data_IF_473593048962
#
_entry.id   IF_473593048962
#
_cell.length_a   1.000
_cell.length_b   1.000
_cell.length_c   1.000
_cell.angle_alpha   90.00
_cell.angle_beta   90.00
_cell.angle_gamma   90.00
#
_symmetry.space_group_name_H-M   'P 1'
#
loop_
_entity.id
_entity.type
_entity.pdbx_description
1 polymer ?
#
# COMPACT_ATOMS: atom_id res chain seq x y z
N UNK A 1 6.98 -12.21 -23.06
CA UNK A 1 5.79 -11.91 -23.41
C UNK A 1 4.99 -11.59 -22.67
N UNK A 2 4.71 -9.93 -23.08
CA UNK A 2 4.68 -8.71 -22.68
C UNK A 2 2.91 -9.32 -21.27
N UNK A 3 3.24 -8.94 -20.44
CA UNK A 3 1.94 -9.11 -19.62
C UNK A 3 0.78 -7.97 -20.08
N UNK A 4 -0.58 -8.44 -19.78
CA UNK A 4 -1.72 -7.62 -20.43
C UNK A 4 -1.70 -6.53 -19.56
N UNK A 5 -2.16 -5.60 -20.19
CA UNK A 5 -2.26 -3.95 -19.12
C UNK A 5 -3.43 -4.92 -17.80
N UNK A 6 -4.56 -5.07 -18.88
CA UNK A 6 -4.92 -5.45 -17.63
C UNK A 6 -5.42 -6.46 -16.58
N UNK A 7 -3.90 -7.21 -16.47
CA UNK A 7 -3.69 -8.40 -15.63
C UNK A 7 -2.75 -7.18 -14.72
N UNK A 8 -1.75 -5.96 -15.30
CA UNK A 8 -1.26 -5.30 -13.99
C UNK A 8 -2.31 -4.24 -13.76
N UNK A 9 -2.81 -3.95 -14.30
CA UNK A 9 -4.09 -3.06 -13.52
C UNK A 9 -4.94 -3.79 -12.48
N UNK A 10 -5.22 -5.49 -12.56
CA UNK A 10 -5.88 -6.20 -11.71
C UNK A 10 -4.58 -6.76 -10.79
N UNK A 11 -3.84 -6.99 -10.71
CA UNK A 11 -2.62 -7.11 -9.64
C UNK A 11 -2.06 -6.05 -9.17
N UNK A 12 -1.99 -4.62 -9.58
CA UNK A 12 -1.83 -3.24 -8.90
C UNK A 12 -3.15 -3.32 -8.00
N UNK A 13 -3.79 -3.36 -8.11
CA UNK A 13 -5.61 -3.41 -7.51
C UNK A 13 -5.56 -4.39 -6.43
N UNK A 14 -5.19 -5.68 -6.88
CA UNK A 14 -5.52 -6.81 -5.69
C UNK A 14 -4.09 -6.32 -4.48
N UNK A 15 -2.95 -5.95 -4.86
CA UNK A 15 -2.12 -5.59 -4.02
C UNK A 15 -2.26 -4.29 -2.90
N UNK A 16 -2.64 -2.89 -3.56
CA UNK A 16 -3.19 -2.01 -3.05
C UNK A 16 -4.17 -2.42 -2.00
N UNK A 17 -5.28 -3.81 -2.69
CA UNK A 17 -6.45 -3.43 -1.74
C UNK A 17 -5.91 -4.49 -0.38
N UNK A 18 -5.18 -5.43 -0.64
CA UNK A 18 -4.67 -5.77 0.92
C UNK A 18 -3.88 -5.19 1.31
N UNK A 19 -2.89 -4.07 0.90
CA UNK A 19 -2.11 -3.12 2.07
C UNK A 19 -3.19 -2.44 2.34
N UNK A 20 -4.13 -1.80 1.90
CA UNK A 20 -5.34 -1.08 2.34
C UNK A 20 -5.98 -1.49 3.68
N UNK A 21 -5.88 -2.86 3.39
CA UNK A 21 -7.10 -3.83 4.40
C UNK A 21 -6.31 -3.37 5.81
N UNK A 22 -4.51 -3.73 5.47
CA UNK A 22 -3.77 -4.24 6.77
C UNK A 22 -3.88 -2.71 7.36
N UNK A 23 -3.67 -1.65 6.56
CA UNK A 23 -3.58 0.20 7.01
C UNK A 23 -4.93 0.42 7.99
N UNK A 24 -5.94 -0.13 7.39
CA UNK A 24 -7.40 -0.19 8.47
C UNK A 24 -7.28 -0.94 9.12
N UNK A 25 -6.56 -2.40 9.81
CA UNK A 25 -6.65 -2.78 10.80
C UNK A 25 -5.62 -2.31 11.64
N UNK A 26 -4.68 -1.88 11.13
CA UNK A 26 -3.35 -1.13 12.07
C UNK A 26 -4.23 0.40 12.56
N UNK A 27 -5.09 1.20 11.52
CA UNK A 27 -5.44 2.26 12.21
C UNK A 27 -6.48 1.46 13.46
N UNK A 28 -6.71 0.94 13.96
CA UNK A 28 -7.92 0.51 14.71
C UNK A 28 -7.37 -0.02 15.99
N UNK A 29 -5.89 -0.09 15.94
CA UNK A 29 -5.27 -0.63 17.22
C UNK A 29 -4.83 0.62 17.44
N UNK A 30 -4.32 0.84 19.14
CA UNK A 30 -4.16 2.04 19.55
C UNK A 30 -2.66 2.28 19.62
N UNK A 31 -2.03 3.24 18.36
CA UNK A 31 -0.51 3.46 17.64
C UNK A 31 -0.08 4.71 18.11
N UNK A 32 1.10 4.97 18.25
CA UNK A 32 1.69 6.32 18.40
C UNK A 32 1.42 7.51 17.01
N UNK A 33 0.90 8.71 17.45
CA UNK A 33 0.38 9.41 16.62
C UNK A 33 1.41 9.49 15.57
N UNK A 34 2.61 9.36 15.15
CA UNK A 34 3.74 9.12 14.32
C UNK A 34 3.34 8.21 13.03
N UNK A 35 3.31 6.85 13.94
CA UNK A 35 2.67 5.70 13.45
C UNK A 35 1.15 6.02 12.10
N UNK A 36 -0.13 6.44 13.02
CA UNK A 36 -0.84 6.85 12.68
C UNK A 36 -1.11 7.88 11.59
N UNK A 37 -0.27 8.58 11.28
CA UNK A 37 -0.18 9.91 10.26
C UNK A 37 0.47 8.96 9.34
N UNK A 38 1.68 8.68 9.26
CA UNK A 38 1.65 7.39 8.12
C UNK A 38 1.14 6.53 7.93
N UNK A 39 0.24 5.94 8.49
CA UNK A 39 -0.60 5.21 8.15
C UNK A 39 -1.92 5.40 7.22
N UNK A 40 -2.61 6.91 7.79
CA UNK A 40 -3.03 7.76 7.18
C UNK A 40 -3.01 7.96 5.98
N UNK A 41 -1.53 8.63 5.49
CA UNK A 41 -1.41 9.07 4.26
C UNK A 41 -1.34 7.91 3.52
N UNK A 42 -0.07 6.89 3.84
CA UNK A 42 -0.33 5.85 3.28
C UNK A 42 -2.06 5.36 2.65
N UNK A 43 -3.08 5.00 3.81
CA UNK A 43 -4.22 4.42 3.51
C UNK A 43 -5.05 5.46 2.42
N UNK A 44 -4.89 6.84 2.49
CA UNK A 44 -5.31 7.68 1.81
C UNK A 44 -4.96 7.68 0.18
N UNK A 45 -3.97 7.72 -0.04
CA UNK A 45 -3.01 7.67 -0.88
C UNK A 45 -3.21 6.33 -1.99
N UNK A 46 -3.36 5.09 -1.26
CA UNK A 46 -3.76 3.62 -1.79
C UNK A 46 -5.27 3.62 -1.98
N UNK A 47 -6.45 4.32 -1.12
CA UNK A 47 -8.14 4.34 -1.61
C UNK A 47 -7.71 5.66 -2.25
N UNK A 48 -7.11 7.11 -3.14
CA UNK A 48 -6.83 7.46 -4.15
C UNK A 48 -6.76 6.87 -5.81
N UNK A 49 -5.85 5.69 -5.48
CA UNK A 49 -5.26 4.79 -6.57
C UNK A 49 -6.51 4.29 -7.09
N UNK A 50 -7.17 2.85 -5.85
CA UNK A 50 -8.28 2.43 -6.29
C UNK A 50 -9.54 3.00 -6.31
N UNK A 51 -10.17 4.30 -6.05
CA UNK A 51 -11.08 5.16 -6.56
C UNK A 51 -11.05 5.07 -8.35
N UNK A 52 -9.86 5.68 -8.63
CA UNK A 52 -9.71 5.96 -10.01
C UNK A 52 -10.20 4.47 -11.01
N UNK A 53 -11.31 4.97 -12.24
CA UNK A 53 -12.12 3.83 -12.61
C UNK A 53 -11.25 3.71 -13.77
N UNK A 54 -10.12 4.31 -14.13
CA UNK A 54 -9.47 3.53 -15.14
C UNK A 54 -7.57 3.84 -14.71
N UNK A 55 -6.92 3.28 -14.10
CA UNK A 55 -5.70 3.64 -13.49
C UNK A 55 -4.76 3.38 -14.58
N UNK A 56 -5.05 2.94 -16.09
CA UNK A 56 -4.40 2.69 -16.94
C UNK A 56 -4.08 4.47 -18.23
N UNK A 57 -4.60 4.72 -17.50
CA UNK A 57 -4.41 6.40 -17.86
C UNK A 57 -4.28 7.27 -16.71
N UNK A 58 -3.42 6.98 -15.57
CA UNK A 58 -3.68 8.03 -14.61
C UNK A 58 -2.00 8.52 -13.99
N UNK A 59 -1.88 9.45 -14.59
CA UNK A 59 -0.13 10.10 -14.35
C UNK A 59 -0.24 10.79 -12.90
N UNK A 60 -1.44 11.03 -12.19
CA UNK A 60 -1.83 12.13 -11.09
C UNK A 60 -1.33 11.50 -9.94
N UNK A 61 -2.04 10.21 -9.73
CA UNK A 61 -1.30 9.26 -8.28
C UNK A 61 -0.09 8.91 -8.00
N UNK A 62 0.23 9.92 -6.57
CA UNK A 62 1.72 9.65 -6.28
C UNK A 62 2.10 8.42 -5.50
N UNK A 63 1.53 7.29 -6.24
CA UNK A 63 1.84 5.50 -5.62
C UNK A 63 2.73 5.30 -4.52
N UNK A 64 4.16 6.26 -5.03
CA UNK A 64 5.66 5.83 -4.47
C UNK A 64 5.13 6.37 -3.56
N UNK A 65 5.04 7.78 -3.19
CA UNK A 65 4.72 8.48 -2.12
C UNK A 65 3.83 7.77 -0.98
N UNK A 66 2.68 7.11 -1.44
CA UNK A 66 2.19 6.63 -0.61
C UNK A 66 2.74 4.97 -0.30
N UNK A 67 3.09 4.31 -0.79
CA UNK A 67 4.17 3.39 -0.39
C UNK A 67 5.35 3.47 0.51
N UNK A 68 5.80 4.59 0.19
CA UNK A 68 6.94 5.08 1.28
C UNK A 68 6.14 5.41 2.42
N UNK A 69 5.23 5.71 2.34
CA UNK A 69 4.59 6.69 3.72
C UNK A 69 4.03 4.77 4.87
N UNK A 70 3.58 4.05 4.07
CA UNK A 70 3.21 2.57 4.41
C UNK A 70 4.85 2.07 4.95
N UNK A 71 5.74 2.35 3.94
CA UNK A 71 7.64 1.61 4.96
C UNK A 71 7.36 2.61 5.98
N UNK A 72 7.39 3.57 6.01
CA UNK A 72 7.44 4.34 7.10
C UNK A 72 6.27 3.68 8.32
N UNK A 73 5.48 4.06 8.24
CA UNK A 73 4.60 3.89 9.21
C UNK A 73 4.84 2.31 9.88
N UNK A 74 5.20 1.58 9.13
CA UNK A 74 5.76 0.01 9.44
C UNK A 74 7.02 -0.13 9.89
N UNK A 75 8.00 0.89 9.89
CA UNK A 75 9.04 1.05 10.84
C UNK A 75 9.57 1.20 11.69
N UNK A 76 8.61 2.97 11.92
CA UNK A 76 8.23 3.22 13.57
C UNK A 76 7.18 1.96 14.16
N UNK A 77 6.37 1.35 13.76
CA UNK A 77 5.56 0.63 14.19
C UNK A 77 6.55 -0.15 15.40
N UNK A 78 6.74 -0.42 16.34
CA UNK A 78 6.93 -1.53 17.18
C UNK A 78 6.37 -2.77 17.64
N UNK A 79 6.93 -3.81 17.22
CA UNK A 79 6.37 -5.49 17.60
C UNK A 79 5.08 -5.30 18.58
N UNK A 80 5.52 -4.90 19.63
CA UNK A 80 4.92 -5.35 20.82
C UNK A 80 3.69 -4.79 21.07
N UNK A 81 3.64 -3.17 20.21
CA UNK A 81 2.09 -2.84 19.94
C UNK A 81 1.02 -3.73 19.41
N UNK A 82 1.15 -4.34 18.54
CA UNK A 82 0.66 -5.68 17.82
C UNK A 82 0.54 -6.61 17.95
N UNK A 83 -0.59 -7.88 17.62
CA UNK A 83 -0.69 -8.80 17.75
C UNK A 83 0.33 -9.63 16.65
N UNK A 84 0.86 -10.99 17.21
CA UNK A 84 1.60 -12.01 15.95
C UNK A 84 1.60 -11.78 14.85
N UNK A 85 0.16 -11.99 14.21
CA UNK A 85 -0.74 -11.82 12.72
C UNK A 85 -0.70 -10.75 12.52
N UNK A 86 -1.20 -9.37 13.02
CA UNK A 86 -0.43 -8.52 12.47
C UNK A 86 1.21 -8.38 12.22
N UNK A 87 2.09 -8.72 12.66
CA UNK A 87 3.58 -8.78 12.47
C UNK A 87 3.63 -9.12 11.24
N UNK A 88 3.11 -10.30 11.59
CA UNK A 88 3.50 -11.55 9.88
C UNK A 88 3.11 -10.26 8.41
N UNK A 89 1.43 -9.76 8.90
CA UNK A 89 0.72 -9.05 7.68
C UNK A 89 1.55 -7.86 7.46
N UNK A 90 2.32 -7.15 8.38
CA UNK A 90 3.30 -6.29 8.12
C UNK A 90 4.29 -6.80 7.34
N UNK A 91 5.06 -7.86 7.65
CA UNK A 91 6.42 -8.20 6.72
C UNK A 91 5.92 -9.03 5.52
N UNK A 92 4.48 -8.87 5.09
CA UNK A 92 3.99 -9.50 3.71
C UNK A 92 3.75 -8.26 3.15
N UNK A 93 3.12 -7.10 3.65
CA UNK A 93 2.96 -5.98 2.96
C UNK A 93 4.05 -4.91 2.70
N UNK A 94 5.34 -5.70 3.19
CA UNK A 94 6.79 -4.83 3.32
C UNK A 94 7.58 -5.60 1.69
N UNK A 95 7.10 -6.76 1.72
CA UNK A 95 7.50 -7.46 0.54
C UNK A 95 7.05 -7.31 -0.60
N UNK A 96 5.72 -7.07 -0.65
CA UNK A 96 5.06 -6.71 -1.70
C UNK A 96 5.05 -4.98 -2.31
N UNK A 97 5.95 -4.18 -1.37
CA UNK A 97 6.19 -2.85 -1.93
C UNK A 97 6.85 -3.06 -3.26
N UNK A 98 7.97 -3.30 -3.24
CA UNK A 98 8.54 -3.27 -4.61
C UNK A 98 8.47 -4.16 -5.66
N UNK A 99 7.52 -4.92 -5.39
CA UNK A 99 6.38 -5.78 -6.82
C UNK A 99 5.29 -4.43 -7.07
N UNK A 100 4.62 -3.91 -6.49
CA UNK A 100 3.72 -2.53 -6.54
C UNK A 100 3.97 -1.80 -7.51
N UNK A 101 5.76 -1.30 -6.94
CA UNK A 101 6.21 -0.03 -7.37
C UNK A 101 6.77 -0.14 -8.82
N UNK A 102 6.85 -1.61 -9.13
CA UNK A 102 7.27 -2.37 -10.47
C UNK A 102 6.04 -2.30 -11.38
N UNK A 103 4.57 -2.85 -10.61
CA UNK A 103 3.96 -3.04 -11.77
C UNK A 103 2.90 -1.68 -12.31
N UNK A 104 3.43 -0.20 -11.23
CA UNK A 104 2.78 1.10 -11.26
C UNK A 104 3.34 1.66 -12.09
N UNK A 105 5.26 1.32 -12.25
CA UNK A 105 6.07 1.80 -13.31
C UNK A 105 5.35 1.37 -14.27
N UNK A 106 5.51 -0.39 -15.00
CA UNK A 106 4.95 -0.39 -15.96
C UNK A 106 3.61 0.28 -16.65
N UNK A 107 2.44 0.13 -15.54
CA UNK A 107 1.21 0.89 -15.81
C UNK A 107 1.68 2.25 -16.61
N UNK A 108 2.67 2.87 -16.23
CA UNK A 108 2.97 4.40 -16.38
C UNK A 108 3.58 4.41 -17.59
N UNK A 109 4.00 3.44 -18.33
CA UNK A 109 4.83 3.12 -19.61
C UNK A 109 3.93 3.08 -21.03
#
# INVERSE_FOLDING_TARGET
MGVSRSTLVHDIRNQLSAMLMLVTLLERTELTDDVSEYLSLAGTGFRSVLDEPDLATTSHHDLNSALSALLQGLEALETEQISDELVQLCQEAVSRVPSARETWAELAH
#
